data_IF_970042796473
#
_entry.id   IF_970042796473
#
_cell.length_a   1.000
_cell.length_b   1.000
_cell.length_c   1.000
_cell.angle_alpha   90.00
_cell.angle_beta   90.00
_cell.angle_gamma   90.00
#
_symmetry.space_group_name_H-M   'P 1'
#
loop_
_entity.id
_entity.type
_entity.pdbx_description
1 polymer ?
#
# COMPACT_ATOMS: atom_id res chain seq x y z
N UNK A 1 -4.25 -1.32 8.17
CA UNK A 1 -2.65 -1.49 7.65
C UNK A 1 -2.89 -3.14 8.09
N UNK A 2 -2.58 -3.78 7.00
CA UNK A 2 -3.19 -5.05 6.66
C UNK A 2 -1.85 -6.25 7.85
N UNK A 3 -0.81 -6.06 7.73
CA UNK A 3 0.40 -7.13 8.43
C UNK A 3 1.30 -6.41 9.17
N UNK A 4 1.06 -5.27 9.20
CA UNK A 4 2.65 -4.74 10.26
C UNK A 4 1.83 -3.68 10.65
N UNK A 5 0.34 -3.84 11.28
CA UNK A 5 0.03 -2.68 12.08
C UNK A 5 0.46 -2.11 13.33
N UNK A 6 0.98 -2.64 14.12
CA UNK A 6 1.61 -2.88 15.50
C UNK A 6 3.23 -3.04 15.48
N UNK A 7 3.74 -3.02 14.40
CA UNK A 7 4.93 -3.71 14.40
C UNK A 7 5.65 -2.79 13.43
N UNK A 8 6.73 -1.62 13.62
CA UNK A 8 7.23 -0.89 12.50
C UNK A 8 8.05 -1.19 12.05
N UNK A 9 8.80 -2.12 12.53
CA UNK A 9 9.92 -3.09 12.33
C UNK A 9 9.83 -4.48 11.44
N UNK A 10 8.39 -4.53 11.23
CA UNK A 10 7.91 -5.43 10.59
C UNK A 10 9.10 -5.29 8.78
N UNK A 11 8.89 -6.45 8.54
CA UNK A 11 9.47 -6.28 7.01
C UNK A 11 8.84 -8.16 6.16
N UNK A 12 8.43 -7.50 4.74
CA UNK A 12 7.86 -8.55 4.29
C UNK A 12 8.46 -9.14 3.31
N UNK A 13 8.39 -10.42 2.59
CA UNK A 13 9.14 -10.99 2.06
C UNK A 13 9.83 -10.08 1.26
N UNK A 14 9.13 -9.25 0.15
CA UNK A 14 9.69 -8.48 -0.79
C UNK A 14 10.54 -7.45 -0.27
N UNK A 15 10.86 -7.42 1.40
CA UNK A 15 11.83 -6.34 1.68
C UNK A 15 10.34 -4.86 2.20
N UNK A 16 9.95 -4.99 1.79
CA UNK A 16 8.39 -3.94 2.36
C UNK A 16 8.82 -3.80 3.82
N UNK A 17 8.82 -2.41 4.44
CA UNK A 17 9.31 -2.04 5.75
C UNK A 17 8.58 -0.81 6.28
N UNK A 18 7.98 -1.34 7.58
CA UNK A 18 7.05 0.02 8.12
C UNK A 18 5.54 -0.26 7.92
N UNK A 19 5.00 0.55 8.79
CA UNK A 19 3.04 0.19 8.68
C UNK A 19 2.52 0.28 7.42
N UNK A 20 2.77 1.02 6.41
CA UNK A 20 2.44 1.45 5.04
C UNK A 20 3.42 -0.17 4.27
N UNK A 21 4.14 -0.29 4.82
CA UNK A 21 4.88 -1.80 3.79
C UNK A 21 5.22 -1.17 2.51
N UNK A 22 6.04 0.26 2.48
CA UNK A 22 6.56 0.64 1.96
C UNK A 22 8.14 0.00 1.02
N UNK A 23 8.36 -0.29 0.18
CA UNK A 23 9.33 -0.80 -0.44
C UNK A 23 10.26 0.38 -0.42
N UNK A 24 11.75 0.12 -0.14
CA UNK A 24 13.05 0.83 0.19
C UNK A 24 13.30 1.57 -0.64
N UNK A 25 13.33 1.22 -2.02
CA UNK A 25 12.92 1.72 -3.40
C UNK A 25 12.11 2.84 -3.20
N UNK A 26 10.59 2.56 -2.89
CA UNK A 26 9.64 3.47 -3.26
C UNK A 26 10.21 4.85 -1.91
N UNK A 27 10.31 3.93 -1.00
CA UNK A 27 10.30 5.16 0.13
C UNK A 27 11.48 6.48 0.01
N UNK A 28 12.62 5.94 -0.99
CA UNK A 28 13.99 6.68 -1.29
C UNK A 28 13.20 7.64 -2.22
N UNK A 29 12.75 7.42 -3.13
CA UNK A 29 12.17 8.39 -4.47
C UNK A 29 11.29 9.05 -3.93
N UNK A 30 10.16 8.97 -2.64
CA UNK A 30 9.04 9.73 -1.89
C UNK A 30 10.24 10.99 -0.81
N UNK A 31 11.34 10.44 -0.72
CA UNK A 31 12.33 11.29 0.33
C UNK A 31 12.32 10.77 1.60
N UNK A 32 12.02 9.39 2.17
CA UNK A 32 11.97 9.23 3.03
C UNK A 32 13.18 8.59 3.59
N UNK A 33 13.46 9.28 5.04
CA UNK A 33 15.04 9.36 5.24
C UNK A 33 15.36 8.05 6.17
N UNK A 34 14.13 8.15 7.44
CA UNK A 34 14.46 6.64 7.91
C UNK A 34 12.87 5.97 7.35
N UNK A 35 12.90 4.87 6.93
CA UNK A 35 11.76 3.56 6.42
C UNK A 35 10.79 3.43 7.83
N UNK A 36 11.83 3.11 8.93
CA UNK A 36 11.47 2.60 10.09
C UNK A 36 10.54 3.83 10.98
N UNK A 37 10.84 5.01 10.58
CA UNK A 37 9.78 5.89 11.75
C UNK A 37 8.86 6.16 11.12
N UNK A 38 7.71 5.59 11.84
CA UNK A 38 6.23 6.02 11.64
C UNK A 38 5.38 6.88 10.67
N UNK A 39 5.53 8.02 11.40
CA UNK A 39 5.20 9.50 10.77
C UNK A 39 5.66 9.24 9.29
N UNK A 40 6.86 9.27 9.07
CA UNK A 40 7.33 9.18 7.76
C UNK A 40 6.62 7.98 6.69
N UNK A 41 7.03 7.18 7.70
CA UNK A 41 5.90 6.07 6.45
C UNK A 41 5.10 6.27 6.36
N UNK A 42 3.87 6.29 6.98
CA UNK A 42 2.64 6.79 6.75
C UNK A 42 2.59 7.94 5.80
N UNK A 43 3.14 9.16 6.14
CA UNK A 43 3.35 10.34 5.34
C UNK A 43 3.12 10.19 3.64
N UNK A 44 4.07 9.61 3.85
CA UNK A 44 4.87 8.95 2.46
C UNK A 44 4.12 7.71 1.79
N UNK A 45 3.61 6.95 2.40
CA UNK A 45 2.44 6.11 1.81
C UNK A 45 1.07 6.78 1.81
N UNK A 46 0.95 7.37 2.30
CA UNK A 46 -0.56 8.09 2.20
C UNK A 46 -0.61 9.04 0.58
N UNK A 47 0.78 9.14 0.59
CA UNK A 47 1.22 10.40 -0.91
C UNK A 47 1.38 9.31 -1.82
N UNK A 48 2.06 8.61 -1.87
CA UNK A 48 2.47 7.55 -2.65
C UNK A 48 0.70 7.23 -3.43
N UNK A 49 0.06 6.43 -2.52
CA UNK A 49 -1.29 5.98 -2.53
C UNK A 49 -2.07 7.13 -3.50
N UNK A 50 -2.20 8.61 -3.09
CA UNK A 50 -2.90 9.49 -3.97
C UNK A 50 -2.56 9.83 -5.43
N UNK A 51 -0.94 9.39 -5.29
CA UNK A 51 -0.18 9.73 -6.84
C UNK A 51 -1.00 8.44 -7.50
N UNK A 52 -0.72 7.24 -7.04
CA UNK A 52 -1.50 6.28 -7.54
C UNK A 52 -3.01 6.49 -7.58
N UNK A 53 -3.90 6.90 -7.16
CA UNK A 53 -5.39 7.43 -7.49
C UNK A 53 -5.03 8.00 -8.55
N UNK A 54 -4.68 9.07 -8.63
CA UNK A 54 -4.94 9.73 -10.10
C UNK A 54 -4.03 9.37 -11.23
N UNK A 55 -3.26 8.59 -11.27
CA UNK A 55 -2.55 7.36 -12.26
C UNK A 55 -3.57 6.91 -12.70
N UNK A 56 -3.94 6.13 -11.57
CA UNK A 56 -5.62 5.10 -12.22
C UNK A 56 -7.04 5.17 -12.71
N UNK A 57 -6.71 7.38 -12.41
CA UNK A 57 -8.53 7.26 -12.41
C UNK A 57 -9.34 7.60 -11.15
N UNK A 58 -9.05 7.14 -10.41
CA UNK A 58 -9.40 7.24 -8.97
C UNK A 58 -10.43 5.39 -9.06
N UNK A 59 -9.39 4.71 -9.44
CA UNK A 59 -10.20 3.52 -9.47
C UNK A 59 -8.99 2.46 -8.29
N UNK A 60 -9.75 2.79 -7.14
CA UNK A 60 -9.06 2.37 -6.08
C UNK A 60 -8.72 1.11 -5.73
N UNK A 61 -9.31 0.08 -6.39
CA UNK A 61 -8.43 -1.49 -6.82
C UNK A 61 -7.67 -1.26 -7.34
N UNK A 62 -6.91 -0.52 -8.45
CA UNK A 62 -6.03 -0.65 -9.13
C UNK A 62 -5.22 0.09 -8.46
N UNK A 63 -5.57 1.24 -7.80
CA UNK A 63 -4.24 2.14 -7.11
C UNK A 63 -3.79 1.39 -5.91
N UNK A 64 -4.64 0.51 -5.17
CA UNK A 64 -3.84 -0.47 -3.96
C UNK A 64 -3.50 -1.74 -4.27
N UNK A 65 -4.07 -1.88 -5.78
CA UNK A 65 -2.87 -3.34 -6.28
C UNK A 65 -1.41 -2.94 -6.62
N UNK A 66 -1.74 -1.52 -7.59
CA UNK A 66 -0.20 -0.90 -8.00
C UNK A 66 0.78 -0.66 -6.69
N UNK A 67 0.07 -0.24 -5.43
CA UNK A 67 0.69 0.10 -4.33
C UNK A 67 1.11 -1.20 -3.67
N UNK A 68 0.52 -2.14 -3.50
CA UNK A 68 1.18 -3.51 -3.15
C UNK A 68 2.35 -4.42 -4.26
N UNK A 69 1.62 -4.37 -5.32
CA UNK A 69 2.58 -5.32 -6.75
C UNK A 69 3.38 -4.09 -7.75
N UNK A 70 3.60 -2.98 -7.67
CA UNK A 70 3.80 -2.00 -8.31
C UNK A 70 2.74 -1.69 -9.63
N UNK A 71 2.71 -0.65 -9.96
CA UNK A 71 2.18 -0.26 -11.28
C UNK A 71 2.28 -0.69 -12.43
N UNK A 72 3.74 -1.24 -12.90
CA UNK A 72 4.13 -2.07 -13.85
C UNK A 72 3.35 -3.22 -14.11
N UNK A 73 3.17 -3.87 -12.72
CA UNK A 73 2.48 -5.51 -12.75
C UNK A 73 1.11 -4.41 -12.97
N UNK A 74 0.09 -4.42 -12.61
CA UNK A 74 -1.13 -3.56 -13.28
C UNK A 74 -1.03 -3.73 -14.45
N UNK A 75 -0.38 -2.68 -14.89
CA UNK A 75 -0.04 -2.20 -16.66
C UNK A 75 -0.13 -3.59 -17.15
N UNK A 76 0.45 -4.83 -16.94
CA UNK A 76 1.10 -5.76 -17.69
C UNK A 76 0.00 -6.45 -17.54
N UNK A 77 -0.94 -6.60 -16.80
CA UNK A 77 -2.31 -7.41 -16.92
C UNK A 77 -3.61 -6.93 -17.07
N UNK A 78 -3.03 -5.74 -16.98
CA UNK A 78 -4.89 -4.37 -17.45
C UNK A 78 -5.48 -4.62 -16.08
N UNK A 79 -5.13 -4.73 -15.06
CA UNK A 79 -6.06 -4.54 -14.30
C UNK A 79 -5.48 -5.18 -13.17
N UNK A 80 -6.17 -5.71 -12.02
CA UNK A 80 -5.61 -6.22 -10.89
C UNK A 80 -4.65 -7.68 -10.83
N UNK A 81 -3.14 -7.53 -10.95
CA UNK A 81 -2.97 -8.86 -11.01
C UNK A 81 -3.04 -10.06 -10.40
N UNK A 82 -3.31 -11.13 -10.83
CA UNK A 82 -3.38 -12.52 -10.47
C UNK A 82 -3.04 -12.69 -9.35
N UNK A 83 -2.07 -12.38 -8.64
CA UNK A 83 -1.37 -12.65 -7.50
C UNK A 83 -2.09 -12.69 -5.96
N UNK A 84 -2.24 -13.81 -5.10
CA UNK A 84 -2.63 -13.85 -4.34
C UNK A 84 -3.10 -13.42 -3.18
N UNK A 85 -1.34 -12.78 -2.82
CA UNK A 85 -0.83 -11.72 -2.07
C UNK A 85 -1.73 -10.30 -2.15
N UNK A 86 -1.61 -9.83 -3.28
CA UNK A 86 -2.37 -8.72 -3.77
C UNK A 86 -3.89 -8.32 -3.49
N UNK A 87 -4.81 -9.67 -4.12
CA UNK A 87 -5.90 -9.96 -3.66
C UNK A 87 -6.49 -9.92 -2.19
N UNK A 88 -5.59 -10.25 -1.58
CA UNK A 88 -5.93 -10.56 -0.44
C UNK A 88 -5.64 -9.08 0.51
N UNK A 89 -4.68 -8.21 0.06
CA UNK A 89 -4.22 -7.09 0.09
C UNK A 89 -5.37 -6.22 0.42
N UNK A 90 -5.88 -6.35 -1.53
CA UNK A 90 -7.11 -5.37 -1.53
C UNK A 90 -8.48 -5.46 -0.59
N UNK A 91 -8.67 -7.22 -0.09
CA UNK A 91 -9.73 -7.06 0.56
C UNK A 91 -9.56 -6.50 1.91
N UNK A 92 -8.13 -6.71 2.27
CA UNK A 92 -8.40 -6.33 3.87
C UNK A 92 -8.27 -5.12 3.87
N UNK A 93 -7.90 -4.42 2.72
CA UNK A 93 -7.64 -2.86 3.16
C UNK A 93 -9.19 -2.53 3.12
N UNK A 94 -10.12 -2.59 1.85
CA UNK A 94 -11.28 -2.49 1.83
C UNK A 94 -11.80 -2.55 2.99
N UNK A 95 -11.73 -3.76 3.76
CA UNK A 95 -12.73 -4.24 4.80
C UNK A 95 -12.03 -2.91 6.27
N UNK A 96 -11.29 -2.27 6.08
CA UNK A 96 -10.93 -1.70 7.39
C UNK A 96 -11.36 -0.30 6.86
N UNK A 97 -11.26 -0.21 5.41
CA UNK A 97 -11.84 1.48 5.32
C UNK A 97 -13.37 1.36 5.46
N UNK A 98 -14.12 0.26 5.03
CA UNK A 98 -15.51 -0.10 5.24
C UNK A 98 -15.74 -0.13 6.72
N UNK A 99 -15.16 -0.64 7.57
CA UNK A 99 -15.09 -1.06 8.78
C UNK A 99 -14.96 0.86 9.82
N UNK A 100 -14.20 1.59 9.34
CA UNK A 100 -13.83 2.77 9.70
C UNK A 100 -15.01 3.94 9.12
N UNK A 101 -15.27 3.65 7.62
CA UNK A 101 -16.19 4.49 6.95
C UNK A 101 -17.82 4.09 8.27
N UNK A 102 -18.35 3.16 8.16
CA UNK A 102 -19.45 2.78 9.20
C UNK A 102 -19.49 2.79 10.64
N UNK A 103 -18.46 2.51 10.82
CA UNK A 103 -18.13 1.94 12.21
C UNK A 103 -18.28 0.69 12.74
N UNK A 104 -17.52 0.45 13.88
CA UNK A 104 -18.29 -1.14 14.75
C UNK A 104 -19.47 -1.29 14.54
N UNK A 105 -20.34 -1.27 14.17
CA UNK A 105 -21.94 -1.63 14.63
C UNK A 105 -21.89 -2.97 14.59
#
# INVERSE_FOLDING_TARGET
>A
MAESSYNKRSVSKQGAVGLMQLMPVTAKSLGVENILNPEENIHAGVKYYRSLLNRFNGEEKLALAAYNAGARNVRKYNGVPPFKETRRYIKKVLEYQRFYRHGPV
#
